data_IF_432404968951
#
_entry.id   IF_432404968951
#
_cell.length_a   1.000
_cell.length_b   1.000
_cell.length_c   1.000
_cell.angle_alpha   90.00
_cell.angle_beta   90.00
_cell.angle_gamma   90.00
#
_symmetry.space_group_name_H-M   'P 1'
#
loop_
_entity.id
_entity.type
_entity.pdbx_description
1 polymer ?
2 non-polymer ?
3 water ?
#
# COMPACT_ATOMS: atom_id res chain seq x y z
N UNK A 17 -11.49 22.19 -3.66
CA UNK A 17 -10.44 22.68 -2.70
C UNK A 17 -10.69 24.09 -2.20
N UNK A 18 -10.72 24.28 -0.88
CA UNK A 18 -10.95 25.63 -0.38
C UNK A 18 -9.86 26.56 -0.94
N UNK A 19 -10.29 27.71 -1.48
CA UNK A 19 -9.38 28.68 -2.09
C UNK A 19 -8.15 29.04 -1.24
N UNK A 20 -8.21 28.78 0.06
CA UNK A 20 -7.11 29.09 0.98
C UNK A 20 -5.91 28.13 0.88
N UNK A 21 -6.19 26.90 0.43
CA UNK A 21 -5.16 25.87 0.27
C UNK A 21 -4.53 25.85 -1.13
N UNK A 22 -5.07 26.62 -2.06
CA UNK A 22 -4.56 26.69 -3.42
C UNK A 22 -3.07 26.96 -3.49
N UNK A 23 -2.59 27.97 -2.75
CA UNK A 23 -1.16 28.30 -2.75
C UNK A 23 -0.28 27.11 -2.34
N UNK A 24 -0.62 26.50 -1.20
CA UNK A 24 0.11 25.34 -0.66
C UNK A 24 0.15 24.17 -1.65
N UNK A 25 -1.01 23.84 -2.21
CA UNK A 25 -1.09 22.75 -3.16
C UNK A 25 -0.31 23.04 -4.44
N UNK A 26 -0.30 24.29 -4.91
CA UNK A 26 0.42 24.64 -6.13
C UNK A 26 1.93 24.53 -5.93
N UNK A 27 2.43 25.08 -4.83
CA UNK A 27 3.86 25.00 -4.55
C UNK A 27 4.27 23.55 -4.32
N UNK A 28 3.31 22.72 -3.91
CA UNK A 28 3.60 21.31 -3.67
C UNK A 28 3.75 20.67 -5.04
N UNK A 29 2.74 20.83 -5.88
CA UNK A 29 2.76 20.26 -7.23
C UNK A 29 4.00 20.74 -7.96
N UNK A 30 4.35 21.99 -7.74
CA UNK A 30 5.53 22.52 -8.39
C UNK A 30 6.74 21.77 -7.92
N UNK A 31 6.85 21.58 -6.61
CA UNK A 31 7.99 20.88 -6.08
C UNK A 31 8.03 19.40 -6.52
N UNK A 32 6.88 18.75 -6.54
CA UNK A 32 6.79 17.34 -6.92
C UNK A 32 7.31 17.13 -8.33
N UNK A 33 6.77 17.92 -9.24
CA UNK A 33 7.17 17.89 -10.64
C UNK A 33 8.70 18.05 -10.76
N UNK A 34 9.29 18.94 -9.96
CA UNK A 34 10.71 19.16 -10.00
C UNK A 34 11.50 17.97 -9.50
N UNK A 35 11.06 17.44 -8.36
CA UNK A 35 11.74 16.32 -7.72
C UNK A 35 11.64 15.10 -8.57
N UNK A 36 10.60 15.03 -9.39
CA UNK A 36 10.43 13.88 -10.23
C UNK A 36 11.43 13.95 -11.41
N UNK A 37 11.96 15.14 -11.65
CA UNK A 37 12.90 15.34 -12.75
C UNK A 37 14.30 15.32 -12.19
N UNK A 38 14.44 15.03 -10.91
CA UNK A 38 15.78 15.02 -10.36
C UNK A 38 16.21 13.61 -10.02
N UNK A 39 17.15 13.04 -10.78
CA UNK A 39 17.61 11.68 -10.51
C UNK A 39 18.27 11.62 -9.14
N UNK A 40 18.71 12.76 -8.66
CA UNK A 40 19.33 12.85 -7.36
C UNK A 40 18.27 12.61 -6.29
N UNK A 41 17.03 13.00 -6.58
CA UNK A 41 15.92 12.82 -5.66
C UNK A 41 15.59 11.35 -5.66
N UNK A 42 15.16 10.89 -6.82
CA UNK A 42 14.81 9.49 -7.00
C UNK A 42 15.91 8.61 -6.41
N UNK A 43 17.13 9.12 -6.37
CA UNK A 43 18.22 8.34 -5.84
C UNK A 43 18.11 8.21 -4.34
N UNK A 44 17.87 9.34 -3.68
CA UNK A 44 17.77 9.37 -2.23
C UNK A 44 16.52 8.67 -1.81
N UNK A 45 15.48 8.78 -2.62
CA UNK A 45 14.22 8.15 -2.27
C UNK A 45 14.40 6.64 -2.23
N UNK A 46 15.26 6.14 -3.11
CA UNK A 46 15.52 4.73 -3.17
C UNK A 46 16.39 4.23 -2.05
N UNK A 47 17.31 5.05 -1.59
CA UNK A 47 18.14 4.60 -0.52
C UNK A 47 17.22 4.44 0.70
N UNK A 48 16.38 5.44 0.95
CA UNK A 48 15.47 5.37 2.09
C UNK A 48 14.59 4.12 1.96
N UNK A 49 14.04 3.92 0.77
CA UNK A 49 13.18 2.78 0.53
C UNK A 49 13.88 1.44 0.91
N UNK A 50 15.19 1.35 0.65
CA UNK A 50 15.95 0.16 0.96
C UNK A 50 16.19 0.09 2.45
N UNK A 51 16.79 1.14 2.96
CA UNK A 51 17.11 1.17 4.35
C UNK A 51 15.96 1.21 5.34
N UNK A 52 14.83 1.82 4.99
CA UNK A 52 13.76 1.89 5.99
C UNK A 52 12.42 1.21 5.75
N UNK A 53 12.18 0.80 4.50
CA UNK A 53 10.91 0.15 4.13
C UNK A 53 11.15 -1.27 3.63
N UNK A 54 12.34 -1.78 3.91
CA UNK A 54 12.72 -3.11 3.51
C UNK A 54 12.47 -3.43 2.04
N UNK A 55 12.86 -2.56 1.12
CA UNK A 55 12.65 -2.84 -0.30
C UNK A 55 13.94 -3.22 -1.04
N UNK A 56 13.83 -4.02 -2.11
CA UNK A 56 12.69 -4.64 -2.78
C UNK A 56 12.26 -5.92 -2.08
N UNK A 57 10.98 -6.22 -2.16
CA UNK A 57 10.48 -7.44 -1.56
C UNK A 57 10.83 -8.52 -2.56
N UNK A 58 10.81 -9.76 -2.12
CA UNK A 58 11.15 -10.85 -3.02
C UNK A 58 9.99 -11.16 -3.97
N UNK A 59 10.32 -11.78 -5.11
CA UNK A 59 9.30 -12.22 -6.06
C UNK A 59 9.57 -13.73 -6.11
N UNK A 60 8.69 -14.54 -5.54
CA UNK A 60 8.97 -15.96 -5.53
C UNK A 60 8.07 -16.88 -6.34
N UNK A 61 8.75 -17.70 -7.15
CA UNK A 61 8.12 -18.65 -8.04
C UNK A 61 7.60 -19.85 -7.29
N UNK A 62 6.33 -20.17 -7.46
CA UNK A 62 5.79 -21.34 -6.80
C UNK A 62 5.86 -22.51 -7.77
N UNK A 63 6.56 -23.56 -7.42
CA UNK A 63 6.63 -24.67 -8.36
C UNK A 63 5.74 -25.84 -7.97
N UNK A 64 5.59 -26.11 -6.68
CA UNK A 64 4.72 -27.23 -6.31
C UNK A 64 3.30 -27.03 -6.80
N UNK A 65 2.73 -25.86 -6.58
CA UNK A 65 1.36 -25.55 -6.97
C UNK A 65 1.04 -25.65 -8.47
N UNK A 66 1.95 -25.20 -9.32
CA UNK A 66 1.72 -25.25 -10.75
C UNK A 66 2.08 -26.61 -11.33
N UNK A 67 2.79 -27.42 -10.55
CA UNK A 67 3.20 -28.75 -10.99
C UNK A 67 2.04 -29.41 -11.68
N UNK A 68 2.31 -30.01 -12.82
CA UNK A 68 1.26 -30.65 -13.59
C UNK A 68 0.57 -29.75 -14.60
N UNK A 69 0.96 -28.47 -14.70
CA UNK A 69 0.30 -27.57 -15.65
C UNK A 69 1.30 -26.64 -16.30
N UNK A 70 0.84 -25.87 -17.27
CA UNK A 70 1.74 -24.94 -17.95
C UNK A 70 1.78 -23.53 -17.38
N UNK A 71 1.13 -23.31 -16.24
CA UNK A 71 1.15 -22.00 -15.59
C UNK A 71 2.46 -21.86 -14.82
N UNK A 72 3.00 -20.66 -14.79
CA UNK A 72 4.20 -20.38 -14.02
C UNK A 72 3.68 -19.31 -13.08
N UNK A 73 3.56 -19.64 -11.79
CA UNK A 73 3.02 -18.66 -10.85
C UNK A 73 4.10 -18.03 -9.98
N UNK A 74 4.03 -16.71 -9.87
CA UNK A 74 4.95 -15.91 -9.05
C UNK A 74 4.18 -15.06 -8.05
N UNK A 75 4.63 -15.08 -6.80
CA UNK A 75 4.00 -14.25 -5.77
C UNK A 75 4.96 -13.10 -5.44
N UNK A 76 4.45 -11.88 -5.39
CA UNK A 76 5.25 -10.71 -5.06
C UNK A 76 5.13 -10.65 -3.53
N UNK A 77 6.19 -11.05 -2.82
CA UNK A 77 6.19 -11.12 -1.37
C UNK A 77 6.12 -9.80 -0.56
N UNK A 78 5.00 -9.10 -0.62
CA UNK A 78 4.88 -7.89 0.18
C UNK A 78 4.53 -8.34 1.59
N UNK A 79 4.20 -9.62 1.73
CA UNK A 79 3.84 -10.23 3.01
C UNK A 79 4.99 -10.33 4.00
N UNK A 80 6.21 -10.21 3.52
CA UNK A 80 7.35 -10.32 4.42
C UNK A 80 7.80 -8.99 5.01
N UNK A 81 7.22 -7.90 4.53
CA UNK A 81 7.53 -6.57 5.06
C UNK A 81 6.95 -6.51 6.45
N UNK A 82 7.30 -5.49 7.21
CA UNK A 82 6.73 -5.37 8.53
C UNK A 82 5.53 -4.49 8.36
N UNK A 83 4.55 -4.60 9.25
CA UNK A 83 3.33 -3.80 9.10
C UNK A 83 3.63 -2.34 8.92
N UNK A 84 2.77 -1.63 8.21
CA UNK A 84 2.99 -0.20 7.99
C UNK A 84 4.05 0.18 6.98
N UNK A 85 4.80 -0.81 6.49
CA UNK A 85 5.84 -0.59 5.48
C UNK A 85 5.28 0.22 4.31
N UNK A 86 4.15 -0.23 3.79
CA UNK A 86 3.55 0.45 2.68
C UNK A 86 3.17 1.90 3.01
N UNK A 87 3.00 2.24 4.29
CA UNK A 87 2.67 3.62 4.64
C UNK A 87 3.98 4.38 4.67
N UNK A 88 5.00 3.70 5.18
CA UNK A 88 6.33 4.26 5.29
C UNK A 88 6.77 4.65 3.88
N UNK A 89 6.31 3.88 2.91
CA UNK A 89 6.61 4.15 1.51
C UNK A 89 6.27 5.58 1.08
N UNK A 90 5.00 6.00 1.20
CA UNK A 90 4.73 7.36 0.77
C UNK A 90 5.22 8.44 1.73
N UNK A 91 5.42 8.13 3.01
CA UNK A 91 5.90 9.21 3.86
C UNK A 91 7.38 9.43 3.61
N UNK A 92 8.13 8.38 3.33
CA UNK A 92 9.56 8.56 3.06
C UNK A 92 9.62 9.49 1.83
N UNK A 93 8.78 9.18 0.83
CA UNK A 93 8.70 9.99 -0.35
C UNK A 93 8.32 11.44 -0.03
N UNK A 94 7.27 11.64 0.79
CA UNK A 94 6.85 13.00 1.14
C UNK A 94 7.78 13.70 2.11
N UNK A 95 8.29 12.98 3.11
CA UNK A 95 9.21 13.62 4.05
C UNK A 95 10.34 14.19 3.20
N UNK A 96 10.86 13.37 2.28
CA UNK A 96 11.95 13.81 1.41
C UNK A 96 11.53 15.02 0.59
N UNK A 97 10.32 14.98 0.05
CA UNK A 97 9.82 16.08 -0.74
C UNK A 97 9.74 17.37 0.08
N UNK A 98 9.32 17.26 1.33
CA UNK A 98 9.23 18.42 2.23
C UNK A 98 10.62 19.01 2.48
N UNK A 99 11.58 18.16 2.78
CA UNK A 99 12.95 18.59 3.00
C UNK A 99 13.39 19.36 1.76
N UNK A 100 13.03 18.84 0.60
CA UNK A 100 13.38 19.47 -0.65
C UNK A 100 12.82 20.85 -0.61
N UNK A 101 11.53 20.97 -0.32
CA UNK A 101 10.85 22.27 -0.28
C UNK A 101 11.39 23.17 0.82
N UNK A 102 12.36 22.67 1.56
CA UNK A 102 12.92 23.44 2.64
C UNK A 102 12.02 23.58 3.86
N UNK A 103 11.03 22.70 3.96
CA UNK A 103 10.09 22.71 5.09
C UNK A 103 10.86 22.29 6.34
N UNK A 104 10.28 22.57 7.51
CA UNK A 104 10.93 22.26 8.79
C UNK A 104 10.05 21.47 9.74
N UNK A 105 8.75 21.46 9.50
CA UNK A 105 7.83 20.72 10.36
C UNK A 105 6.91 19.94 9.45
N UNK A 106 6.28 18.93 10.03
CA UNK A 106 5.35 18.06 9.34
C UNK A 106 4.06 17.89 10.15
N UNK A 107 2.92 17.85 9.46
CA UNK A 107 1.61 17.71 10.07
C UNK A 107 0.97 16.46 9.49
N UNK A 108 0.46 15.59 10.36
CA UNK A 108 -0.17 14.35 9.95
C UNK A 108 -1.29 14.01 10.92
N UNK A 109 -2.23 13.20 10.48
CA UNK A 109 -3.31 12.74 11.35
C UNK A 109 -3.18 11.23 11.34
N UNK A 110 -3.77 10.56 12.33
CA UNK A 110 -3.69 9.10 12.41
C UNK A 110 -4.91 8.48 13.10
N UNK A 111 -5.21 7.24 12.76
CA UNK A 111 -6.34 6.53 13.37
C UNK A 111 -5.78 5.44 14.25
N UNK A 112 -5.36 4.34 13.64
CA UNK A 112 -4.78 3.24 14.38
C UNK A 112 -3.44 3.71 14.91
N UNK A 113 -2.81 4.61 14.16
CA UNK A 113 -1.52 5.08 14.58
C UNK A 113 -0.42 4.63 13.63
N UNK A 114 -0.71 3.75 12.68
CA UNK A 114 0.34 3.32 11.76
C UNK A 114 0.90 4.53 11.02
N UNK A 115 0.04 5.24 10.28
CA UNK A 115 0.49 6.43 9.55
C UNK A 115 1.26 7.39 10.47
N UNK A 116 0.69 7.68 11.64
CA UNK A 116 1.39 8.56 12.57
C UNK A 116 2.81 8.08 12.87
N UNK A 117 2.96 6.80 13.19
CA UNK A 117 4.26 6.24 13.50
C UNK A 117 5.16 6.34 12.29
N UNK A 118 4.58 6.28 11.09
CA UNK A 118 5.38 6.39 9.86
C UNK A 118 5.89 7.84 9.70
N UNK A 119 5.02 8.82 9.95
CA UNK A 119 5.41 10.22 9.85
C UNK A 119 6.47 10.60 10.87
N UNK A 120 6.33 10.08 12.09
CA UNK A 120 7.30 10.37 13.14
C UNK A 120 8.69 9.86 12.73
N UNK A 121 8.73 8.61 12.29
CA UNK A 121 9.94 7.94 11.86
C UNK A 121 10.60 8.73 10.75
N UNK A 122 9.87 8.90 9.66
CA UNK A 122 10.39 9.65 8.51
C UNK A 122 10.86 10.98 9.04
N UNK A 123 10.07 11.58 9.93
CA UNK A 123 10.41 12.88 10.51
C UNK A 123 11.68 12.89 11.32
N UNK A 124 11.85 11.94 12.24
CA UNK A 124 13.06 11.96 13.04
C UNK A 124 14.26 11.88 12.14
N UNK A 125 14.18 10.94 11.21
CA UNK A 125 15.20 10.66 10.22
C UNK A 125 15.68 11.92 9.50
N UNK A 126 14.80 12.57 8.76
CA UNK A 126 15.20 13.78 8.05
C UNK A 126 15.22 15.00 8.97
N UNK A 127 15.14 14.79 10.28
CA UNK A 127 15.17 15.90 11.20
C UNK A 127 14.08 16.96 11.03
N UNK A 128 12.83 16.53 10.90
CA UNK A 128 11.74 17.47 10.78
C UNK A 128 10.90 17.44 12.06
N UNK A 129 10.37 18.59 12.46
CA UNK A 129 9.53 18.67 13.67
C UNK A 129 8.17 18.16 13.25
N UNK A 130 7.73 17.10 13.94
CA UNK A 130 6.49 16.45 13.59
C UNK A 130 5.34 16.59 14.61
N UNK A 131 4.16 16.96 14.14
CA UNK A 131 3.02 16.99 15.04
C UNK A 131 1.88 16.20 14.39
N UNK A 132 1.33 15.26 15.15
CA UNK A 132 0.29 14.37 14.68
C UNK A 132 -1.09 14.45 15.36
N UNK A 133 -2.11 14.91 14.63
CA UNK A 133 -3.45 14.97 15.18
C UNK A 133 -3.99 13.56 15.22
N UNK A 134 -4.69 13.25 16.30
CA UNK A 134 -5.27 11.93 16.51
C UNK A 134 -6.54 12.08 17.37
N UNK A 135 -7.65 11.47 16.95
CA UNK A 135 -8.86 11.54 17.75
C UNK A 135 -8.67 11.00 19.17
N UNK A 136 -9.23 11.72 20.12
CA UNK A 136 -9.13 11.36 21.52
C UNK A 136 -9.44 9.90 21.78
N UNK A 137 -10.49 9.38 21.15
CA UNK A 137 -10.88 7.98 21.31
C UNK A 137 -9.77 7.03 20.85
N UNK A 138 -9.15 7.38 19.73
CA UNK A 138 -8.08 6.57 19.19
C UNK A 138 -6.87 6.66 20.08
N UNK A 139 -6.61 7.85 20.63
CA UNK A 139 -5.44 8.00 21.50
C UNK A 139 -5.54 7.04 22.68
N UNK A 140 -6.78 6.84 23.14
CA UNK A 140 -7.09 5.95 24.26
C UNK A 140 -6.91 4.52 23.86
N UNK A 141 -7.60 4.12 22.79
CA UNK A 141 -7.49 2.75 22.34
C UNK A 141 -6.20 2.55 21.54
N UNK A 142 -5.14 3.29 21.83
CA UNK A 142 -3.92 3.13 21.03
C UNK A 142 -2.61 3.50 21.69
N UNK A 143 -2.53 3.28 22.99
CA UNK A 143 -1.33 3.58 23.74
C UNK A 143 -0.01 3.26 23.06
N UNK A 144 0.18 2.02 22.57
CA UNK A 144 1.40 1.58 21.89
C UNK A 144 1.95 2.50 20.82
N UNK A 145 1.17 2.70 19.76
CA UNK A 145 1.58 3.57 18.69
C UNK A 145 1.76 5.01 19.17
N UNK A 146 0.91 5.45 20.10
CA UNK A 146 1.07 6.78 20.64
C UNK A 146 2.42 6.89 21.39
N UNK A 147 2.77 5.85 22.15
CA UNK A 147 4.02 5.81 22.89
C UNK A 147 5.18 5.81 21.89
N UNK A 148 4.96 5.13 20.76
CA UNK A 148 5.99 5.06 19.71
C UNK A 148 6.22 6.42 19.07
N UNK A 149 5.14 7.08 18.68
CA UNK A 149 5.27 8.36 18.04
C UNK A 149 6.03 9.29 18.97
N UNK A 150 5.61 9.30 20.24
CA UNK A 150 6.26 10.16 21.21
C UNK A 150 7.72 9.78 21.38
N UNK A 151 7.98 8.49 21.52
CA UNK A 151 9.33 7.98 21.68
C UNK A 151 10.22 8.51 20.55
N UNK A 152 9.64 8.56 19.36
CA UNK A 152 10.29 9.02 18.14
C UNK A 152 10.45 10.53 18.15
N UNK A 153 9.90 11.19 19.15
CA UNK A 153 10.06 12.62 19.22
C UNK A 153 8.95 13.43 18.63
N UNK A 154 7.90 12.79 18.13
CA UNK A 154 6.80 13.56 17.54
C UNK A 154 5.94 14.01 18.68
N UNK A 155 5.01 14.88 18.36
CA UNK A 155 4.08 15.44 19.32
C UNK A 155 2.69 14.98 18.93
N UNK A 156 1.99 14.29 19.81
CA UNK A 156 0.64 13.80 19.52
C UNK A 156 -0.44 14.69 20.08
N UNK A 157 -1.18 15.36 19.23
CA UNK A 157 -2.24 16.26 19.66
C UNK A 157 -3.59 15.53 19.64
N UNK A 158 -4.18 15.29 20.81
CA UNK A 158 -5.47 14.58 20.78
C UNK A 158 -6.55 15.55 20.34
N UNK A 159 -7.61 15.02 19.75
CA UNK A 159 -8.68 15.87 19.29
C UNK A 159 -9.99 15.39 19.90
N UNK A 160 -10.69 16.29 20.57
CA UNK A 160 -11.97 15.93 21.19
C UNK A 160 -13.16 16.57 20.50
N UNK A 161 -12.93 17.51 19.59
CA UNK A 161 -14.07 18.13 18.92
C UNK A 161 -14.76 17.08 18.08
N UNK A 162 -15.97 17.38 17.59
CA UNK A 162 -16.70 16.42 16.78
C UNK A 162 -16.75 15.02 17.38
N UNK A 163 -16.71 14.03 16.52
CA UNK A 163 -16.75 12.63 16.93
C UNK A 163 -15.52 12.17 17.75
N UNK A 164 -14.49 13.01 17.80
CA UNK A 164 -13.26 12.70 18.52
C UNK A 164 -12.63 11.49 17.89
N UNK A 165 -12.59 11.51 16.56
CA UNK A 165 -12.01 10.42 15.81
C UNK A 165 -11.30 10.91 14.55
N UNK A 166 -10.89 9.96 13.72
CA UNK A 166 -10.16 10.27 12.52
C UNK A 166 -10.66 11.46 11.71
N UNK A 167 -11.91 11.46 11.28
CA UNK A 167 -12.39 12.59 10.48
C UNK A 167 -12.13 13.89 11.23
N UNK A 168 -12.21 13.83 12.55
CA UNK A 168 -11.94 15.02 13.35
C UNK A 168 -10.46 15.37 13.34
N UNK A 169 -9.61 14.40 13.69
CA UNK A 169 -8.18 14.63 13.72
C UNK A 169 -7.74 15.07 12.35
N UNK A 170 -8.41 14.57 11.34
CA UNK A 170 -8.07 14.91 9.97
C UNK A 170 -8.47 16.35 9.63
N UNK A 171 -9.69 16.72 9.98
CA UNK A 171 -10.19 18.06 9.73
C UNK A 171 -9.33 19.07 10.47
N UNK A 172 -8.86 18.67 11.64
CA UNK A 172 -8.03 19.53 12.47
C UNK A 172 -6.63 19.74 11.89
N UNK A 173 -6.01 18.67 11.40
CA UNK A 173 -4.68 18.76 10.80
C UNK A 173 -4.75 19.71 9.61
N UNK A 174 -5.74 19.48 8.77
CA UNK A 174 -5.94 20.32 7.61
C UNK A 174 -6.03 21.80 7.99
N UNK A 175 -6.84 22.12 9.01
CA UNK A 175 -6.96 23.52 9.44
C UNK A 175 -5.61 24.03 9.83
N UNK A 176 -4.85 23.19 10.54
CA UNK A 176 -3.51 23.56 10.98
C UNK A 176 -2.67 23.86 9.74
N UNK A 177 -2.61 22.93 8.80
CA UNK A 177 -1.79 23.15 7.62
C UNK A 177 -2.13 24.43 6.94
N UNK A 178 -3.42 24.61 6.68
CA UNK A 178 -3.90 25.79 5.98
C UNK A 178 -3.51 27.07 6.62
N UNK A 179 -2.65 27.02 7.60
CA UNK A 179 -2.23 28.23 8.25
C UNK A 179 -0.75 28.13 8.45
N UNK A 180 -0.16 27.01 8.04
CA UNK A 180 1.27 26.85 8.22
C UNK A 180 2.03 26.18 7.10
N UNK A 181 1.41 26.04 5.93
CA UNK A 181 2.07 25.41 4.79
C UNK A 181 3.40 26.06 4.41
N UNK A 182 3.61 27.29 4.83
CA UNK A 182 4.84 27.97 4.54
C UNK A 182 6.04 27.22 5.12
N UNK A 183 5.87 26.54 6.25
CA UNK A 183 6.98 25.80 6.86
C UNK A 183 6.70 24.35 7.17
N UNK A 184 5.45 23.95 6.96
CA UNK A 184 5.12 22.60 7.28
C UNK A 184 4.41 21.90 6.16
N UNK A 185 4.84 20.68 5.90
CA UNK A 185 4.23 19.88 4.87
C UNK A 185 3.19 18.99 5.56
N UNK A 186 2.06 18.84 4.91
CA UNK A 186 1.01 18.01 5.43
C UNK A 186 1.22 16.61 4.83
N UNK A 187 1.46 15.63 5.69
CA UNK A 187 1.69 14.24 5.30
C UNK A 187 0.37 13.52 5.09
N UNK A 188 0.02 13.25 3.85
CA UNK A 188 -1.21 12.55 3.58
C UNK A 188 -1.05 11.03 3.69
N UNK A 189 -2.01 10.38 4.35
CA UNK A 189 -1.98 8.94 4.52
C UNK A 189 -2.69 8.23 3.38
N UNK A 190 -3.91 8.68 3.11
CA UNK A 190 -4.71 8.09 2.04
C UNK A 190 -4.18 8.63 0.70
N UNK A 191 -4.69 8.06 -0.40
CA UNK A 191 -4.34 8.47 -1.77
C UNK A 191 -5.46 9.40 -2.25
N UNK A 192 -6.47 9.55 -1.38
CA UNK A 192 -7.65 10.37 -1.66
C UNK A 192 -7.58 11.75 -1.04
N UNK A 193 -7.00 12.70 -1.77
CA UNK A 193 -6.92 14.05 -1.25
C UNK A 193 -6.91 15.02 -2.40
N UNK A 194 -6.75 16.33 -2.14
CA UNK A 194 -6.75 17.29 -3.24
C UNK A 194 -5.49 17.09 -4.09
N UNK A 195 -5.52 17.61 -5.31
CA UNK A 195 -4.37 17.54 -6.24
C UNK A 195 -3.30 18.42 -5.60
N UNK A 196 -2.03 18.05 -5.75
CA UNK A 196 -1.52 16.89 -6.45
C UNK A 196 -1.32 15.62 -5.61
N UNK A 197 -1.96 15.54 -4.45
CA UNK A 197 -1.76 14.37 -3.58
C UNK A 197 -1.93 12.98 -4.20
N UNK A 198 -3.11 12.67 -4.75
CA UNK A 198 -3.23 11.32 -5.31
C UNK A 198 -2.09 10.96 -6.25
N UNK A 199 -1.49 11.93 -6.93
CA UNK A 199 -0.38 11.60 -7.83
C UNK A 199 0.85 11.23 -7.03
N UNK A 200 1.26 12.15 -6.19
CA UNK A 200 2.41 11.95 -5.34
C UNK A 200 2.29 10.61 -4.62
N UNK A 201 1.12 10.37 -4.05
CA UNK A 201 0.91 9.13 -3.36
C UNK A 201 1.01 7.93 -4.30
N UNK A 202 0.31 7.96 -5.42
CA UNK A 202 0.38 6.83 -6.35
C UNK A 202 1.82 6.64 -6.76
N UNK A 203 2.55 7.75 -6.80
CA UNK A 203 3.93 7.71 -7.23
C UNK A 203 4.85 7.08 -6.23
N UNK A 204 4.65 7.39 -4.95
CA UNK A 204 5.52 6.82 -3.91
C UNK A 204 5.04 5.43 -3.47
N UNK A 205 4.27 4.77 -4.33
CA UNK A 205 3.76 3.43 -4.06
C UNK A 205 3.97 2.52 -5.25
N UNK A 206 4.42 3.08 -6.37
CA UNK A 206 4.56 2.30 -7.61
C UNK A 206 5.69 1.31 -7.72
N UNK A 207 6.62 1.32 -6.76
CA UNK A 207 7.76 0.39 -6.77
C UNK A 207 7.36 -1.07 -6.74
N UNK A 208 6.21 -1.38 -6.17
CA UNK A 208 5.76 -2.78 -6.13
C UNK A 208 5.71 -3.32 -7.55
N UNK A 209 4.99 -2.60 -8.42
CA UNK A 209 4.87 -2.98 -9.82
C UNK A 209 6.21 -2.83 -10.54
N UNK A 210 6.95 -1.78 -10.23
CA UNK A 210 8.25 -1.59 -10.87
C UNK A 210 9.18 -2.76 -10.55
N UNK A 211 9.26 -3.14 -9.28
CA UNK A 211 10.10 -4.27 -8.91
C UNK A 211 9.61 -5.51 -9.62
N UNK A 212 8.31 -5.76 -9.54
CA UNK A 212 7.71 -6.93 -10.18
C UNK A 212 8.07 -6.97 -11.64
N UNK A 213 7.92 -5.83 -12.31
CA UNK A 213 8.20 -5.80 -13.73
C UNK A 213 9.63 -6.17 -14.03
N UNK A 214 10.56 -5.51 -13.36
CA UNK A 214 11.98 -5.77 -13.57
C UNK A 214 12.35 -7.19 -13.15
N UNK A 215 11.79 -7.65 -12.04
CA UNK A 215 12.07 -8.98 -11.54
C UNK A 215 11.59 -10.05 -12.48
N UNK A 216 10.38 -9.86 -13.01
CA UNK A 216 9.78 -10.83 -13.91
C UNK A 216 10.55 -10.89 -15.25
N UNK A 217 11.03 -9.74 -15.71
CA UNK A 217 11.78 -9.72 -16.95
C UNK A 217 13.09 -10.47 -16.74
N UNK A 218 13.79 -10.15 -15.65
CA UNK A 218 15.06 -10.81 -15.33
C UNK A 218 14.96 -12.34 -15.26
N UNK A 219 13.88 -12.87 -14.70
CA UNK A 219 13.77 -14.30 -14.57
C UNK A 219 13.07 -14.98 -15.73
N UNK A 220 12.11 -14.31 -16.37
CA UNK A 220 11.35 -14.93 -17.46
C UNK A 220 11.60 -14.30 -18.83
N UNK A 221 12.38 -13.24 -18.85
CA UNK A 221 12.69 -12.59 -20.11
C UNK A 221 11.51 -11.98 -20.83
N UNK A 222 10.36 -11.91 -20.17
CA UNK A 222 9.16 -11.33 -20.79
C UNK A 222 8.24 -10.85 -19.68
N UNK A 223 7.24 -10.03 -20.01
CA UNK A 223 6.30 -9.56 -18.99
C UNK A 223 5.31 -10.65 -18.68
N UNK A 224 4.50 -10.49 -17.62
CA UNK A 224 3.54 -11.53 -17.29
C UNK A 224 2.31 -11.43 -18.18
N UNK A 225 1.60 -12.54 -18.33
CA UNK A 225 0.40 -12.56 -19.13
C UNK A 225 -0.64 -11.76 -18.35
N UNK A 226 -0.75 -12.03 -17.05
CA UNK A 226 -1.71 -11.30 -16.21
C UNK A 226 -1.11 -11.05 -14.82
N UNK A 227 -1.58 -10.00 -14.17
CA UNK A 227 -1.14 -9.67 -12.81
C UNK A 227 -2.42 -9.62 -11.99
N UNK A 228 -2.60 -10.57 -11.08
CA UNK A 228 -3.79 -10.64 -10.24
C UNK A 228 -3.51 -9.93 -8.92
N UNK A 229 -4.45 -9.14 -8.45
CA UNK A 229 -4.25 -8.44 -7.21
C UNK A 229 -5.62 -8.16 -6.65
N UNK A 230 -5.83 -8.50 -5.40
CA UNK A 230 -7.11 -8.28 -4.76
C UNK A 230 -7.32 -6.78 -4.55
N UNK A 231 -8.34 -6.22 -5.18
CA UNK A 231 -8.62 -4.80 -5.05
C UNK A 231 -9.67 -4.56 -3.97
N UNK A 232 -9.46 -3.56 -3.15
CA UNK A 232 -10.42 -3.27 -2.11
C UNK A 232 -9.76 -2.47 -1.01
N UNK A 233 -9.19 -1.32 -1.37
CA UNK A 233 -8.55 -0.44 -0.40
C UNK A 233 -7.50 -1.05 0.52
N UNK A 234 -6.41 -0.31 0.71
CA UNK A 234 -5.34 -0.83 1.56
C UNK A 234 -4.81 -2.13 1.00
N UNK A 235 -5.27 -2.48 -0.19
CA UNK A 235 -4.81 -3.70 -0.85
C UNK A 235 -3.55 -3.26 -1.57
N UNK A 236 -3.49 -1.97 -1.85
CA UNK A 236 -2.39 -1.36 -2.57
C UNK A 236 -2.26 -2.07 -3.93
N UNK A 237 -3.39 -2.21 -4.61
CA UNK A 237 -3.41 -2.83 -5.91
C UNK A 237 -2.84 -1.82 -6.87
N UNK A 238 -3.23 -0.56 -6.71
CA UNK A 238 -2.73 0.49 -7.57
C UNK A 238 -1.22 0.48 -7.57
N UNK A 239 -0.63 0.08 -6.44
CA UNK A 239 0.83 0.02 -6.32
C UNK A 239 1.40 -1.05 -7.22
N UNK A 240 0.70 -2.16 -7.30
CA UNK A 240 1.14 -3.24 -8.14
C UNK A 240 0.80 -2.95 -9.62
N UNK A 241 -0.37 -2.36 -9.88
CA UNK A 241 -0.81 -2.09 -11.26
C UNK A 241 -0.22 -0.88 -11.94
N UNK A 242 0.09 0.13 -11.16
CA UNK A 242 0.62 1.38 -11.70
C UNK A 242 1.55 1.16 -12.89
N UNK A 243 2.69 0.52 -12.68
CA UNK A 243 3.65 0.33 -13.75
C UNK A 243 3.25 -0.56 -14.91
N UNK A 244 2.04 -1.12 -14.87
CA UNK A 244 1.59 -1.98 -15.99
C UNK A 244 0.43 -1.33 -16.80
N UNK A 245 -0.13 -0.24 -16.29
CA UNK A 245 -1.22 0.44 -16.98
C UNK A 245 -0.87 0.64 -18.47
N UNK A 246 0.39 0.95 -18.79
CA UNK A 246 0.72 1.13 -20.20
C UNK A 246 1.44 -0.04 -20.84
N UNK A 247 1.31 -1.21 -20.25
CA UNK A 247 1.91 -2.43 -20.74
C UNK A 247 0.71 -3.19 -21.24
N UNK A 248 -0.05 -2.55 -22.12
CA UNK A 248 -1.30 -3.09 -22.65
C UNK A 248 -1.38 -4.58 -22.93
N UNK A 249 -0.29 -5.22 -23.29
CA UNK A 249 -0.34 -6.66 -23.56
C UNK A 249 -0.31 -7.49 -22.25
N UNK A 250 -0.48 -6.81 -21.12
CA UNK A 250 -0.46 -7.46 -19.82
C UNK A 250 -1.79 -7.21 -19.14
N UNK A 251 -2.44 -8.30 -18.77
CA UNK A 251 -3.75 -8.22 -18.15
C UNK A 251 -3.75 -7.85 -16.70
N UNK A 252 -4.70 -7.00 -16.32
CA UNK A 252 -4.80 -6.57 -14.94
C UNK A 252 -6.10 -7.09 -14.29
N UNK A 253 -6.00 -8.22 -13.60
CA UNK A 253 -7.17 -8.81 -12.94
C UNK A 253 -7.27 -8.25 -11.53
N UNK A 254 -8.39 -7.60 -11.23
CA UNK A 254 -8.60 -7.06 -9.89
C UNK A 254 -9.61 -7.99 -9.25
N UNK A 255 -9.24 -8.61 -8.13
CA UNK A 255 -10.13 -9.55 -7.47
C UNK A 255 -10.94 -8.95 -6.33
N UNK A 256 -12.25 -9.11 -6.44
CA UNK A 256 -13.20 -8.61 -5.46
C UNK A 256 -13.82 -9.74 -4.64
N UNK A 257 -13.68 -9.65 -3.31
CA UNK A 257 -14.21 -10.64 -2.36
C UNK A 257 -15.74 -10.83 -2.47
N UNK A 258 -16.23 -12.00 -2.02
CA UNK A 258 -17.65 -12.28 -2.07
C UNK A 258 -18.07 -13.30 -3.11
N UNK A 309 -17.47 5.51 -5.43
CA UNK A 309 -17.04 4.33 -4.69
C UNK A 309 -15.62 4.51 -4.13
N UNK A 310 -15.06 3.42 -3.60
CA UNK A 310 -13.72 3.46 -3.04
C UNK A 310 -12.73 3.99 -4.06
N UNK A 311 -11.80 4.89 -3.67
CA UNK A 311 -10.84 5.40 -4.66
C UNK A 311 -10.12 4.29 -5.44
N UNK A 312 -9.64 3.28 -4.71
CA UNK A 312 -8.93 2.16 -5.31
C UNK A 312 -9.59 1.82 -6.66
N UNK A 313 -10.90 1.57 -6.62
CA UNK A 313 -11.68 1.23 -7.81
C UNK A 313 -11.78 2.44 -8.70
N UNK A 314 -12.12 3.57 -8.10
CA UNK A 314 -12.24 4.82 -8.81
C UNK A 314 -11.08 4.92 -9.81
N UNK A 315 -9.85 4.94 -9.30
CA UNK A 315 -8.69 5.03 -10.17
C UNK A 315 -8.63 3.89 -11.17
N UNK A 316 -8.70 2.65 -10.69
CA UNK A 316 -8.67 1.48 -11.56
C UNK A 316 -9.72 1.46 -12.70
N UNK A 317 -10.89 2.03 -12.44
CA UNK A 317 -11.92 2.05 -13.45
C UNK A 317 -11.50 3.01 -14.54
N UNK A 318 -11.09 4.21 -14.14
CA UNK A 318 -10.66 5.25 -15.08
C UNK A 318 -9.51 4.86 -15.99
N UNK A 319 -8.58 4.02 -15.53
CA UNK A 319 -7.47 3.61 -16.37
C UNK A 319 -8.03 2.79 -17.52
N UNK A 320 -9.22 2.28 -17.30
CA UNK A 320 -9.86 1.47 -18.30
C UNK A 320 -9.18 0.13 -18.51
N UNK A 321 -8.26 -0.27 -17.63
CA UNK A 321 -7.66 -1.56 -17.90
C UNK A 321 -7.65 -2.64 -16.86
N UNK A 322 -8.59 -2.59 -15.93
CA UNK A 322 -8.65 -3.63 -14.91
C UNK A 322 -9.89 -4.51 -15.11
N UNK A 323 -9.70 -5.81 -15.24
CA UNK A 323 -10.83 -6.72 -15.36
C UNK A 323 -11.18 -7.15 -13.96
N UNK A 324 -12.37 -6.82 -13.48
CA UNK A 324 -12.71 -7.27 -12.15
C UNK A 324 -13.28 -8.69 -12.19
N UNK A 325 -13.08 -9.44 -11.11
CA UNK A 325 -13.61 -10.79 -10.98
C UNK A 325 -13.92 -11.01 -9.51
N UNK A 326 -14.81 -11.97 -9.23
CA UNK A 326 -15.19 -12.26 -7.87
C UNK A 326 -14.75 -13.62 -7.43
N UNK A 327 -14.45 -13.71 -6.14
CA UNK A 327 -14.04 -14.97 -5.56
C UNK A 327 -14.89 -15.15 -4.31
N UNK A 328 -15.16 -16.41 -4.00
CA UNK A 328 -16.00 -16.81 -2.87
C UNK A 328 -15.24 -17.41 -1.70
N UNK A 329 -15.67 -17.05 -0.49
CA UNK A 329 -15.05 -17.56 0.73
C UNK A 329 -14.52 -18.98 0.66
N UNK A 330 -15.23 -19.88 0.00
CA UNK A 330 -14.72 -21.23 -0.06
C UNK A 330 -13.48 -21.27 -0.94
N UNK A 331 -13.57 -20.66 -2.12
CA UNK A 331 -12.44 -20.58 -3.05
C UNK A 331 -11.23 -19.98 -2.34
N UNK A 332 -11.47 -18.94 -1.54
CA UNK A 332 -10.43 -18.31 -0.80
C UNK A 332 -9.77 -19.35 0.10
N UNK A 333 -10.57 -19.96 0.99
CA UNK A 333 -10.07 -20.98 1.92
C UNK A 333 -9.40 -22.13 1.20
N UNK A 334 -9.92 -22.48 0.04
CA UNK A 334 -9.33 -23.54 -0.77
C UNK A 334 -7.89 -23.11 -1.01
N UNK A 335 -7.76 -21.94 -1.65
CA UNK A 335 -6.47 -21.34 -1.97
C UNK A 335 -5.61 -21.21 -0.73
N UNK A 336 -6.14 -20.54 0.29
CA UNK A 336 -5.41 -20.35 1.53
C UNK A 336 -4.80 -21.68 1.94
N UNK A 337 -5.63 -22.71 2.01
CA UNK A 337 -5.13 -24.00 2.43
C UNK A 337 -4.12 -24.58 1.49
N UNK A 338 -4.33 -24.39 0.20
CA UNK A 338 -3.43 -24.93 -0.83
C UNK A 338 -2.00 -24.36 -0.73
N UNK A 339 -1.90 -23.03 -0.62
CA UNK A 339 -0.63 -22.35 -0.55
C UNK A 339 0.18 -22.75 0.70
N UNK A 340 -0.52 -22.95 1.82
CA UNK A 340 0.17 -23.35 3.04
C UNK A 340 0.81 -24.71 2.82
N UNK A 341 -0.01 -25.64 2.31
CA UNK A 341 0.37 -27.01 2.06
C UNK A 341 1.44 -27.27 1.03
N UNK A 342 1.40 -26.53 -0.08
CA UNK A 342 2.37 -26.75 -1.13
C UNK A 342 3.53 -25.77 -1.19
N UNK A 343 3.28 -24.53 -0.80
CA UNK A 343 4.32 -23.54 -0.85
C UNK A 343 4.90 -23.21 0.51
N UNK A 344 4.23 -23.62 1.55
CA UNK A 344 4.73 -23.32 2.87
C UNK A 344 4.56 -21.86 3.18
N UNK A 345 3.54 -21.23 2.59
CA UNK A 345 3.27 -19.82 2.82
C UNK A 345 1.83 -19.64 3.30
N UNK A 346 1.67 -19.04 4.49
CA UNK A 346 0.37 -18.76 5.08
C UNK A 346 -0.12 -17.42 4.49
N UNK A 347 -0.98 -17.44 3.47
CA UNK A 347 -1.43 -16.16 2.92
C UNK A 347 -2.48 -15.51 3.79
N UNK A 348 -2.68 -14.21 3.59
CA UNK A 348 -3.70 -13.44 4.30
C UNK A 348 -4.98 -13.70 3.48
N UNK A 349 -6.15 -13.39 4.04
CA UNK A 349 -7.36 -13.66 3.28
C UNK A 349 -7.42 -12.81 2.01
N UNK A 350 -6.99 -11.56 2.07
CA UNK A 350 -6.96 -10.71 0.89
C UNK A 350 -6.13 -11.37 -0.24
N UNK A 351 -4.91 -11.85 0.06
CA UNK A 351 -4.09 -12.53 -0.97
C UNK A 351 -4.79 -13.79 -1.43
N UNK A 352 -5.40 -14.49 -0.49
CA UNK A 352 -6.06 -15.76 -0.77
C UNK A 352 -7.07 -15.69 -1.91
N UNK A 353 -7.83 -14.60 -1.98
CA UNK A 353 -8.78 -14.46 -3.06
C UNK A 353 -7.99 -14.27 -4.38
N UNK A 354 -6.96 -13.44 -4.35
CA UNK A 354 -6.19 -13.22 -5.56
C UNK A 354 -5.58 -14.53 -5.97
N UNK A 355 -5.08 -15.29 -4.99
CA UNK A 355 -4.47 -16.58 -5.29
C UNK A 355 -5.50 -17.58 -5.81
N UNK A 356 -6.73 -17.44 -5.33
CA UNK A 356 -7.80 -18.32 -5.74
C UNK A 356 -8.06 -18.14 -7.24
N UNK A 357 -8.08 -16.88 -7.69
CA UNK A 357 -8.34 -16.66 -9.10
C UNK A 357 -7.25 -17.18 -10.00
N UNK A 358 -6.00 -17.04 -9.55
CA UNK A 358 -4.87 -17.53 -10.33
C UNK A 358 -5.04 -19.02 -10.42
N UNK A 359 -5.39 -19.61 -9.28
CA UNK A 359 -5.61 -21.05 -9.18
C UNK A 359 -6.70 -21.49 -10.14
N UNK A 360 -7.75 -20.68 -10.26
CA UNK A 360 -8.82 -21.02 -11.18
C UNK A 360 -8.31 -20.92 -12.63
N UNK A 361 -7.59 -19.84 -12.95
CA UNK A 361 -7.06 -19.68 -14.31
C UNK A 361 -6.19 -20.89 -14.72
N UNK A 362 -5.33 -21.32 -13.81
CA UNK A 362 -4.46 -22.46 -14.06
C UNK A 362 -5.30 -23.75 -14.22
N UNK A 363 -6.10 -24.04 -13.21
CA UNK A 363 -6.93 -25.23 -13.21
C UNK A 363 -7.85 -25.33 -14.41
N UNK A 364 -8.44 -24.21 -14.83
CA UNK A 364 -9.34 -24.22 -16.00
C UNK A 364 -8.59 -24.74 -17.23
N UNK A 365 -7.55 -24.07 -17.69
CA UNK A 365 -6.84 -24.65 -18.81
C UNK A 365 -5.41 -25.03 -18.46
N UNK A 366 -5.23 -26.26 -17.97
CA UNK A 366 -3.95 -26.85 -17.56
C UNK A 366 -2.87 -26.73 -18.60
N UNK A 367 -3.28 -26.51 -19.85
CA UNK A 367 -2.30 -26.42 -20.89
C UNK A 367 -1.94 -25.06 -21.37
N UNK A 368 -2.83 -24.10 -21.20
CA UNK A 368 -2.51 -22.75 -21.66
C UNK A 368 -1.20 -22.44 -20.96
N UNK A 369 -0.18 -22.14 -21.75
CA UNK A 369 1.10 -21.80 -21.17
C UNK A 369 0.96 -20.34 -20.74
N UNK A 370 0.70 -20.10 -19.45
CA UNK A 370 0.52 -18.74 -18.94
C UNK A 370 1.44 -18.37 -17.77
N UNK A 371 1.86 -17.12 -17.74
CA UNK A 371 2.76 -16.56 -16.71
C UNK A 371 1.98 -15.57 -15.87
N UNK A 372 1.71 -15.94 -14.63
CA UNK A 372 0.91 -15.10 -13.75
C UNK A 372 1.64 -14.56 -12.56
N UNK A 373 1.25 -13.39 -12.08
CA UNK A 373 1.88 -12.86 -10.89
C UNK A 373 0.74 -12.49 -9.93
N UNK A 374 0.85 -12.92 -8.68
CA UNK A 374 -0.16 -12.60 -7.69
C UNK A 374 0.44 -11.69 -6.63
N UNK A 375 -0.24 -10.58 -6.38
CA UNK A 375 0.22 -9.64 -5.39
C UNK A 375 -0.17 -10.15 -4.01
N UNK A 376 0.79 -10.35 -3.13
CA UNK A 376 0.46 -10.85 -1.80
C UNK A 376 0.21 -9.71 -0.82
N UNK A 377 -1.01 -9.61 -0.29
CA UNK A 377 -1.38 -8.56 0.66
C UNK A 377 -0.52 -8.57 1.96
N UNK A 378 -0.98 -9.15 3.07
CA UNK A 378 -0.07 -9.07 4.21
C UNK A 378 -0.21 -9.70 5.58
N UNK A 379 -1.22 -9.32 6.35
CA UNK A 379 -1.38 -9.87 7.72
C UNK A 379 -1.65 -11.38 7.81
N UNK A 380 -0.84 -12.15 7.08
CA UNK A 380 -0.93 -13.61 7.00
C UNK A 380 -1.08 -14.33 8.32
N UNK A 381 -0.31 -13.92 9.31
CA UNK A 381 -0.38 -14.52 10.63
C UNK A 381 -1.07 -13.61 11.65
N UNK A 382 -1.92 -12.72 11.14
CA UNK A 382 -2.69 -11.83 12.00
C UNK A 382 -4.15 -12.26 11.86
N UNK A 383 -4.60 -12.47 10.62
CA UNK A 383 -5.96 -12.93 10.42
C UNK A 383 -5.93 -14.46 10.17
N UNK A 384 -4.98 -15.11 10.86
CA UNK A 384 -4.78 -16.57 10.85
C UNK A 384 -5.83 -17.08 11.83
N UNK A 385 -6.23 -16.18 12.72
CA UNK A 385 -7.23 -16.44 13.76
C UNK A 385 -8.65 -16.54 13.21
N UNK A 386 -9.06 -15.58 12.39
CA UNK A 386 -10.42 -15.67 11.85
C UNK A 386 -10.57 -16.88 10.94
N UNK A 387 -9.45 -17.43 10.49
CA UNK A 387 -9.51 -18.60 9.65
C UNK A 387 -9.65 -19.80 10.58
N UNK A 388 -8.96 -19.75 11.72
CA UNK A 388 -9.07 -20.82 12.68
C UNK A 388 -10.55 -20.93 13.03
N UNK A 389 -11.20 -19.77 13.17
CA UNK A 389 -12.62 -19.69 13.49
C UNK A 389 -13.44 -20.22 12.33
N UNK A 390 -13.37 -19.54 11.18
CA UNK A 390 -14.09 -20.00 9.99
C UNK A 390 -14.08 -21.54 9.95
N UNK A 391 -12.92 -22.15 10.19
CA UNK A 391 -12.77 -23.61 10.18
C UNK A 391 -13.37 -24.31 11.41
N UNK A 392 -13.08 -23.84 12.62
CA UNK A 392 -13.65 -24.48 13.79
C UNK A 392 -15.17 -24.35 13.67
N UNK A 393 -15.61 -23.19 13.19
CA UNK A 393 -17.03 -22.93 12.97
C UNK A 393 -17.53 -24.01 12.00
N UNK A 394 -17.28 -23.81 10.72
CA UNK A 394 -17.69 -24.74 9.68
C UNK A 394 -17.41 -26.21 9.97
N UNK A 395 -16.97 -26.52 11.19
CA UNK A 395 -16.71 -27.90 11.58
C UNK A 395 -15.52 -28.60 10.96
N UNK A 396 -14.94 -28.04 9.89
CA UNK A 396 -13.78 -28.63 9.22
C UNK A 396 -12.60 -28.78 10.18
N UNK A 397 -12.64 -28.02 11.28
CA UNK A 397 -11.57 -28.05 12.27
C UNK A 397 -11.39 -29.47 12.77
X LIG B 1 -3.70 4.88 10.26
X LIG B 1 -5.05 4.73 10.82
X LIG B 1 -3.09 6.11 10.75
X LIG B 1 -2.87 3.74 10.69
X LIG B 1 -3.85 5.00 8.80
X LIG C 1 0.68 -1.53 5.81
X LIG C 1 1.74 -2.56 5.68
X LIG C 1 -0.02 -1.69 7.10
X LIG C 1 1.31 -0.19 5.75
X LIG C 1 -0.30 -1.63 4.70
X LIG D 1 15.93 -9.54 -7.01
X LIG D 1 17.35 -9.93 -7.02
X LIG D 1 15.26 -10.17 -5.86
X LIG D 1 15.78 -8.06 -6.91
X LIG D 1 15.32 -9.99 -8.28
#
# INVERSE_FOLDING_TARGET
>A
MTTLLNPYFGEFGGMYVPQILMPALRQLEEAFVSAQKDPEFQAQFNDLLKNYAGRPTALTKCQNITAGTNTTLYLKREDLLHGGAHKTNQVLGQALLAKRMGKTEIIAETGAGQHGVASALASALLGLKCRIYMGAKDVERQSPNVFRMRLMGAEVIPVHSGSATLKDACNEALRDWSGSYETAHYMLGTAAGPHPYPTIVREFQRMIGEETKAQILEREGRLPDAVIACVGGGSNAIGMFADFINETNVGLIGVEPGGHGIETGEHGAPLKHGRVGIYFGMKAPMMQTEDGQIEESYSISAGLDFPSVGPQHAYLNSTGRADYVSITDDEALEAFKTLCLHEGIIPALESSHALAHALKMMRENPDKEQLLVVNLSGRGDKDIFTVHDILKARGEI
>B hetero
1 SO4 S O1 O2 O3 O4
>C hetero
1 SO4 S O1 O2 O3 O4
>D hetero
1 SO4 S O1 O2 O3 O4
#
